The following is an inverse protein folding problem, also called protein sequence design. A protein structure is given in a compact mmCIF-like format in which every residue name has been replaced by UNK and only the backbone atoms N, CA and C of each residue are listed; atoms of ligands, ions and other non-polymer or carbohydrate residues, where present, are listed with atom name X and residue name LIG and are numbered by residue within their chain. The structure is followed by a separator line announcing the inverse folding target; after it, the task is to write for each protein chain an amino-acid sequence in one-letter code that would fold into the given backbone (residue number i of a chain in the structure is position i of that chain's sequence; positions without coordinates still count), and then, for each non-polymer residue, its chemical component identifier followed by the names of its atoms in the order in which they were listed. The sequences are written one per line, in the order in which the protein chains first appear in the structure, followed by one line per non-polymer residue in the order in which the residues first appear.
data_IF_950005968433
#
_entry.id   IF_950005968433
#
_cell.length_a   1.000
_cell.length_b   1.000
_cell.length_c   1.000
_cell.angle_alpha   90.00
_cell.angle_beta   90.00
_cell.angle_gamma   90.00
#
_symmetry.space_group_name_H-M   'P 1'
#
loop_
_entity.id
_entity.type
_entity.pdbx_description
1 polymer ?
#
# COMPACT_ATOMS: atom_id res chain seq x y z
N UNK A 1 -60.16 -5.33 -30.07
CA UNK A 1 -59.87 -6.60 -30.04
C UNK A 1 -60.26 -6.94 -28.17
N UNK A 2 -61.71 -7.68 -28.21
CA UNK A 2 -62.28 -8.01 -26.75
C UNK A 2 -61.65 -9.53 -26.57
N UNK A 3 -61.31 -9.28 -25.21
CA UNK A 3 -61.08 -11.18 -24.46
C UNK A 3 -62.53 -11.50 -24.15
N UNK A 4 -62.03 -12.84 -24.84
CA UNK A 4 -63.71 -13.58 -24.54
C UNK A 4 -63.16 -14.38 -22.91
N UNK A 5 -64.49 -14.06 -22.27
CA UNK A 5 -65.01 -14.28 -20.05
C UNK A 5 -63.79 -15.99 -20.45
N UNK A 6 -64.00 -17.22 -21.00
CA UNK A 6 -63.51 -18.15 -21.31
C UNK A 6 -61.86 -18.15 -21.34
N UNK A 7 -61.62 -17.03 -22.32
CA UNK A 7 -60.19 -17.00 -21.91
C UNK A 7 -59.23 -16.64 -21.14
N UNK A 8 -59.83 -15.49 -20.64
CA UNK A 8 -59.27 -15.36 -19.39
C UNK A 8 -59.53 -16.53 -18.09
N UNK A 9 -59.98 -17.39 -17.75
CA UNK A 9 -60.38 -18.50 -17.10
C UNK A 9 -59.38 -19.44 -17.87
N UNK A 10 -58.83 -19.92 -18.91
CA UNK A 10 -57.63 -20.61 -19.21
C UNK A 10 -56.89 -20.33 -18.90
N UNK A 11 -56.37 -18.69 -18.63
CA UNK A 11 -55.31 -17.90 -18.72
C UNK A 11 -55.01 -17.97 -17.52
N UNK A 12 -55.67 -17.65 -16.51
CA UNK A 12 -55.46 -18.09 -15.02
C UNK A 12 -55.34 -19.53 -14.70
N UNK A 13 -56.00 -20.38 -15.33
CA UNK A 13 -55.42 -21.75 -15.05
C UNK A 13 -54.06 -21.96 -15.74
N UNK A 14 -53.45 -22.04 -16.85
CA UNK A 14 -51.99 -21.90 -17.50
C UNK A 14 -50.80 -20.83 -16.52
N UNK A 15 -51.66 -20.23 -15.78
CA UNK A 15 -51.33 -19.07 -15.07
C UNK A 15 -49.88 -19.67 -14.08
N UNK A 16 -48.77 -20.20 -13.83
CA UNK A 16 -48.09 -20.25 -12.89
C UNK A 16 -48.44 -19.44 -11.41
N UNK A 17 -48.55 -20.48 -10.59
CA UNK A 17 -49.18 -19.43 -9.20
C UNK A 17 -47.81 -18.86 -8.54
N UNK A 18 -47.55 -17.92 -8.12
CA UNK A 18 -46.40 -17.47 -7.45
C UNK A 18 -46.44 -18.41 -6.38
N UNK A 19 -45.06 -18.63 -5.64
CA UNK A 19 -45.18 -19.54 -4.50
C UNK A 19 -45.58 -18.61 -3.40
N UNK A 20 -45.70 -19.17 -1.99
CA UNK A 20 -45.97 -18.43 -1.08
C UNK A 20 -44.53 -17.69 -0.51
N UNK A 21 -45.26 -16.34 -0.27
CA UNK A 21 -44.13 -15.39 -0.02
C UNK A 21 -43.24 -15.61 2.10
N UNK A 22 -42.19 -15.83 1.42
CA UNK A 22 -41.35 -16.25 2.40
C UNK A 22 -41.31 -14.98 3.79
N UNK A 23 -41.41 -15.85 4.62
CA UNK A 23 -42.13 -15.25 6.17
C UNK A 23 -41.22 -14.05 6.18
N UNK A 24 -41.36 -12.64 5.54
CA UNK A 24 -40.81 -11.22 6.09
C UNK A 24 -39.77 -12.06 7.52
N UNK A 25 -38.67 -11.40 7.44
CA UNK A 25 -37.78 -11.88 8.77
C UNK A 25 -38.13 -10.74 9.68
N UNK A 26 -39.24 -11.10 10.94
CA UNK A 26 -38.95 -9.85 12.07
C UNK A 26 -37.83 -9.53 12.12
N UNK A 27 -38.13 -7.79 12.37
CA UNK A 27 -37.63 -6.90 12.70
C UNK A 27 -36.97 -7.06 13.55
N UNK A 28 -35.50 -8.04 13.55
CA UNK A 28 -34.22 -7.77 14.30
C UNK A 28 -33.94 -6.79 14.62
N UNK A 29 -34.04 -6.38 16.24
CA UNK A 29 -33.25 -5.76 17.18
C UNK A 29 -32.27 -5.03 16.33
N UNK A 30 -32.10 -3.64 16.02
CA UNK A 30 -31.23 -3.29 15.79
C UNK A 30 -29.48 -3.72 15.81
N UNK A 31 -29.73 -4.57 14.92
CA UNK A 31 -28.14 -4.79 14.26
C UNK A 31 -27.26 -4.02 14.52
N UNK A 32 -26.33 -4.68 15.57
CA UNK A 32 -25.16 -4.38 16.49
C UNK A 32 -23.93 -4.92 14.72
N UNK A 33 -23.06 -4.08 14.38
CA UNK A 33 -22.69 -3.99 12.96
C UNK A 33 -22.31 -5.69 13.25
N UNK A 34 -22.70 -6.61 12.52
CA UNK A 34 -22.33 -7.64 12.23
C UNK A 34 -21.11 -7.48 10.61
N UNK A 35 -21.09 -6.38 10.11
CA UNK A 35 -19.99 -5.80 9.07
C UNK A 35 -18.77 -6.09 9.03
N UNK A 36 -18.32 -6.24 10.22
CA UNK A 36 -17.28 -6.62 10.28
C UNK A 36 -16.82 -7.73 10.66
N UNK A 37 -17.61 -9.02 10.28
CA UNK A 37 -17.27 -10.63 10.05
C UNK A 37 -16.64 -11.03 9.28
N UNK A 38 -15.04 -10.77 9.14
CA UNK A 38 -13.89 -11.85 8.65
C UNK A 38 -13.43 -10.30 7.76
N UNK A 39 -13.25 -9.13 7.52
CA UNK A 39 -12.65 -8.36 6.99
C UNK A 39 -11.13 -9.08 6.77
N UNK A 40 -10.42 -9.66 5.86
CA UNK A 40 -9.03 -10.08 5.99
C UNK A 40 -8.26 -8.97 6.86
N UNK A 41 -7.01 -9.40 7.30
CA UNK A 41 -6.07 -8.06 8.17
C UNK A 41 -5.69 -6.99 6.66
N UNK A 42 -5.01 -7.56 5.66
CA UNK A 42 -5.10 -6.86 4.15
C UNK A 42 -5.71 -5.59 3.75
N UNK A 43 -7.13 -5.89 4.55
CA UNK A 43 -8.65 -5.15 4.21
C UNK A 43 -8.72 -3.94 5.24
N UNK A 44 -8.31 -4.21 6.37
CA UNK A 44 -8.22 -3.41 7.28
C UNK A 44 -6.88 -2.15 7.75
N UNK A 45 -5.92 -3.29 7.78
CA UNK A 45 -4.51 -2.37 7.61
C UNK A 45 -4.44 -1.56 6.99
N UNK A 46 -3.79 -0.03 7.08
CA UNK A 46 -3.45 1.39 7.20
C UNK A 46 -1.79 1.53 6.93
N UNK A 47 -1.11 0.75 7.57
CA UNK A 47 0.32 0.95 7.72
C UNK A 47 0.63 0.14 6.87
N UNK A 48 1.75 0.89 5.29
CA UNK A 48 2.14 0.19 3.85
C UNK A 48 2.78 -0.96 4.24
N UNK A 49 3.87 -0.85 5.26
CA UNK A 49 4.86 -1.45 5.86
C UNK A 49 4.09 -3.30 6.27
N UNK A 50 2.97 -3.07 7.11
CA UNK A 50 2.34 -4.01 7.74
C UNK A 50 1.78 -4.73 6.52
N UNK A 51 0.73 -4.05 5.41
CA UNK A 51 -0.34 -4.37 4.74
C UNK A 51 0.58 -5.08 3.50
N UNK A 52 1.84 -4.74 2.96
CA UNK A 52 2.50 -5.31 2.44
C UNK A 52 2.91 -6.92 3.15
N UNK A 53 3.71 -7.13 4.06
CA UNK A 53 4.14 -8.37 4.57
C UNK A 53 2.76 -9.55 5.05
N UNK A 54 1.65 -8.40 5.44
CA UNK A 54 0.71 -9.34 5.19
C UNK A 54 0.02 -9.82 3.81
N UNK A 55 0.42 -9.11 2.61
CA UNK A 55 -0.18 -9.57 1.55
C UNK A 55 0.77 -10.54 1.08
N UNK A 56 2.16 -10.68 1.61
CA UNK A 56 3.34 -11.88 1.19
C UNK A 56 2.67 -13.30 2.39
N UNK A 57 2.04 -12.84 3.39
CA UNK A 57 1.87 -14.12 4.03
C UNK A 57 0.25 -15.15 3.49
N UNK A 58 -0.49 -14.19 3.16
CA UNK A 58 -1.44 -14.73 2.53
C UNK A 58 -1.61 -15.04 0.77
N UNK A 59 -0.45 -14.80 0.19
CA UNK A 59 -0.07 -14.72 -1.41
C UNK A 59 1.47 -15.97 -1.34
N UNK A 60 1.48 -17.04 -0.84
CA UNK A 60 2.00 -17.61 -1.38
C UNK A 60 2.62 -17.50 -3.01
N UNK A 61 1.43 -17.57 -3.75
CA UNK A 61 1.93 -17.89 -5.51
C UNK A 61 2.28 -16.41 -5.52
N UNK A 62 2.68 -15.65 -4.79
CA UNK A 62 2.92 -14.30 -4.94
C UNK A 62 2.02 -13.23 -6.11
N UNK A 63 0.73 -13.92 -6.55
CA UNK A 63 -0.29 -12.76 -7.01
C UNK A 63 -1.56 -12.17 -6.53
N UNK A 64 -1.36 -10.97 -6.24
CA UNK A 64 -1.90 -10.17 -5.58
C UNK A 64 -2.90 -9.31 -6.39
N UNK A 65 -4.23 -9.02 -6.09
CA UNK A 65 -5.51 -8.49 -6.23
C UNK A 65 -5.31 -7.10 -6.79
N UNK A 66 -5.83 -6.89 -7.91
CA UNK A 66 -5.69 -5.37 -8.72
C UNK A 66 -5.74 -4.34 -7.38
N UNK A 67 -6.81 -4.63 -6.93
CA UNK A 67 -7.04 -3.74 -5.54
C UNK A 67 -6.39 -3.39 -4.43
N UNK A 68 -5.82 -4.15 -4.14
CA UNK A 68 -4.98 -4.54 -2.80
C UNK A 68 -3.37 -3.63 -3.17
N UNK A 69 -2.82 -4.09 -4.55
CA UNK A 69 -2.02 -3.04 -4.80
C UNK A 69 -2.43 -1.96 -5.16
N UNK A 70 -3.73 -1.49 -4.96
CA UNK A 70 -3.51 -0.22 -5.34
C UNK A 70 -4.01 0.64 -4.14
N UNK A 71 -4.77 -0.06 -3.19
CA UNK A 71 -4.38 -0.23 -1.11
C UNK A 71 -3.13 0.40 -0.88
N UNK A 72 -1.99 -0.57 -1.34
CA UNK A 72 -0.78 -0.14 -0.83
C UNK A 72 -0.30 0.93 -1.65
N UNK A 73 -0.20 1.45 -2.77
CA UNK A 73 0.49 2.74 -3.39
C UNK A 73 -0.55 4.01 -2.52
N UNK A 74 -1.50 3.72 -2.67
CA UNK A 74 -2.30 4.85 -1.52
C UNK A 74 -1.94 5.16 -0.54
N UNK A 75 -1.42 3.56 0.63
CA UNK A 75 -1.24 3.69 1.74
C UNK A 75 0.06 4.30 1.66
N UNK A 76 0.88 4.18 0.77
CA UNK A 76 2.60 4.76 0.96
C UNK A 76 2.57 6.31 0.30
N UNK A 77 1.50 6.53 -0.40
CA UNK A 77 1.66 8.01 -0.88
C UNK A 77 1.25 8.96 0.18
N UNK A 78 0.33 8.49 0.83
CA UNK A 78 -0.09 9.23 2.05
C UNK A 78 1.36 9.33 3.46
N UNK A 79 1.70 7.74 3.73
CA UNK A 79 2.74 7.86 4.63
C UNK A 79 4.17 8.59 4.18
N UNK A 80 4.52 8.90 2.68
CA UNK A 80 5.28 9.73 2.46
C UNK A 80 4.94 11.60 2.36
N UNK A 81 4.00 11.11 2.21
CA UNK A 81 2.98 13.09 2.51
C UNK A 81 3.04 13.39 4.17
N UNK A 82 2.71 12.12 4.82
CA UNK A 82 3.17 12.83 6.23
C UNK A 82 5.26 12.79 6.36
N UNK A 83 5.52 11.97 5.88
CA UNK A 83 6.95 11.91 5.85
C UNK A 83 7.88 12.69 5.40
N UNK A 84 7.09 13.82 4.83
CA UNK A 84 7.56 15.07 4.26
C UNK A 84 6.76 16.09 4.93
N UNK A 85 7.53 16.51 6.07
CA UNK A 85 6.66 17.91 6.31
C UNK A 85 7.40 18.73 5.51
N UNK A 86 6.18 19.66 5.34
CA UNK A 86 6.21 20.84 5.02
C UNK A 86 8.19 21.70 5.92
N UNK A 87 9.13 21.53 5.64
CA UNK A 87 10.25 22.52 5.57
C UNK A 87 10.76 23.44 4.59
N UNK A 88 8.97 24.21 4.53
CA UNK A 88 9.20 24.97 3.63
C UNK A 88 8.67 26.40 4.08
N UNK A 89 9.75 26.88 5.50
CA UNK A 89 9.21 28.20 6.22
C UNK A 89 10.15 28.31 7.31
N UNK A 90 11.51 27.96 7.33
CA UNK A 90 12.41 28.43 7.98
C UNK A 90 13.40 28.87 7.49
N UNK A 91 13.50 29.96 6.74
CA UNK A 91 14.58 30.99 6.02
C UNK A 91 16.11 31.02 7.07
N UNK A 92 16.57 29.96 7.07
CA UNK A 92 18.11 30.15 7.06
C UNK A 92 18.76 29.18 5.67
N UNK A 93 19.49 30.32 5.19
CA UNK A 93 20.26 30.01 4.03
C UNK A 93 21.12 28.26 4.85
N UNK A 94 20.87 27.53 3.39
CA UNK A 94 21.91 26.62 3.32
C UNK A 94 23.30 27.41 3.62
N UNK A 95 23.89 26.54 4.23
CA UNK A 95 25.87 26.85 3.82
C UNK A 95 25.98 26.18 2.28
N UNK A 96 26.06 27.41 1.51
CA UNK A 96 26.69 26.95 0.38
C UNK A 96 27.49 26.24 0.36
N UNK A 97 27.36 24.93 -0.59
CA UNK A 97 28.45 24.15 -1.08
C UNK A 97 29.83 25.36 -1.19
N UNK A 98 30.69 24.88 -0.11
CA UNK A 98 31.94 25.64 -0.10
C UNK A 98 32.58 25.20 -1.39
N UNK A 99 32.72 26.20 -2.29
CA UNK A 99 33.68 26.60 -3.67
C UNK A 99 35.36 26.58 -2.62
N UNK A 100 35.47 25.26 -2.55
CA UNK A 100 36.67 25.57 -1.81
C UNK A 100 37.50 24.42 -1.83
N UNK A 101 38.04 23.89 -3.54
CA UNK A 101 39.59 23.51 -3.22
C UNK A 101 39.85 23.15 -4.52
N UNK A 102 41.08 24.10 -5.09
CA UNK A 102 41.53 24.10 -6.54
C UNK A 102 41.97 22.56 -6.73
N UNK A 103 41.68 22.03 -8.36
CA UNK A 103 41.79 21.25 -9.04
C UNK A 103 43.77 20.82 -8.73
N UNK A 104 44.58 20.68 -7.96
CA UNK A 104 45.64 20.16 -7.83
C UNK A 104 45.72 19.01 -8.98
N UNK A 105 46.06 19.13 -10.05
CA UNK A 105 46.69 18.25 -11.25
C UNK A 105 47.24 17.11 -10.54
N UNK A 106 46.90 15.84 -10.07
CA UNK A 106 47.50 14.43 -9.64
C UNK A 106 46.39 13.79 -9.94
N UNK A 107 46.17 12.49 -10.90
CA UNK A 107 45.21 11.45 -10.88
C UNK A 107 45.81 10.31 -9.47
N UNK A 108 45.24 10.98 -8.24
CA UNK A 108 44.73 9.80 -7.39
C UNK A 108 43.51 9.39 -7.20
N UNK A 109 42.97 7.98 -7.78
CA UNK A 109 41.82 7.47 -7.60
C UNK A 109 41.20 6.92 -6.48
N UNK A 110 41.52 8.09 -5.28
CA UNK A 110 41.17 7.30 -3.96
C UNK A 110 40.24 7.99 -3.83
N UNK A 111 38.89 7.61 -3.27
CA UNK A 111 37.55 7.43 -2.88
C UNK A 111 37.65 8.55 -1.97
N UNK A 112 37.14 9.80 -2.21
CA UNK A 112 37.60 11.06 -1.21
C UNK A 112 35.81 10.34 -0.36
N UNK A 113 35.70 10.25 0.66
CA UNK A 113 34.88 9.80 1.94
C UNK A 113 34.10 11.28 2.07
N UNK A 114 32.69 11.23 2.28
CA UNK A 114 31.88 12.59 2.40
C UNK A 114 32.23 12.58 3.66
N UNK A 115 32.25 13.93 4.36
CA UNK A 115 32.53 14.96 5.57
C UNK A 115 31.36 14.45 6.65
N UNK A 116 31.04 13.51 7.12
CA UNK A 116 29.89 12.96 8.18
C UNK A 116 30.16 13.48 9.34
N UNK A 117 29.48 13.33 10.50
CA UNK A 117 29.90 13.34 11.85
C UNK A 117 30.18 11.83 12.08
N UNK A 118 31.35 12.10 13.34
CA UNK A 118 31.92 11.01 13.71
C UNK A 118 30.76 10.13 14.92
N UNK A 119 30.30 8.27 14.75
CA UNK A 119 29.39 8.13 15.19
C UNK A 119 27.92 8.25 14.90
N UNK A 120 27.49 9.16 13.73
CA UNK A 120 26.55 9.12 13.05
C UNK A 120 26.14 7.43 12.43
N UNK A 121 24.90 7.25 12.22
CA UNK A 121 24.26 6.47 11.52
C UNK A 121 24.55 6.40 10.06
N UNK A 122 24.84 7.40 9.74
CA UNK A 122 25.40 7.62 8.51
C UNK A 122 26.96 7.08 7.84
N UNK A 123 27.90 7.37 9.10
CA UNK A 123 28.88 7.06 8.81
C UNK A 123 29.39 5.64 9.02
N UNK A 124 28.03 4.89 9.66
CA UNK A 124 28.04 3.29 9.82
C UNK A 124 27.60 2.72 8.59
N UNK A 125 26.79 3.60 7.68
CA UNK A 125 26.24 2.77 6.50
C UNK A 125 27.56 3.21 5.48
N UNK A 126 28.09 4.05 5.38
CA UNK A 126 29.28 4.29 4.61
C UNK A 126 30.38 3.02 4.99
N UNK A 127 30.65 3.17 5.79
CA UNK A 127 31.34 2.23 6.48
C UNK A 127 30.90 0.16 5.79
N UNK A 128 29.80 0.02 6.49
CA UNK A 128 29.19 -1.07 5.89
C UNK A 128 29.07 -1.33 4.61
N UNK A 129 29.05 -0.37 3.80
CA UNK A 129 29.02 -0.39 1.86
C UNK A 129 30.23 -0.31 1.53
N UNK A 130 30.93 0.32 2.47
CA UNK A 130 32.38 0.30 1.64
C UNK A 130 33.19 -1.62 2.07
N UNK A 131 32.69 -2.19 2.78
CA UNK A 131 33.02 -3.33 3.30
C UNK A 131 32.12 -4.30 2.18
N UNK A 132 31.36 -4.26 2.13
CA UNK A 132 29.87 -4.85 0.80
C UNK A 132 30.83 -4.71 -0.32
N UNK A 133 31.58 -3.61 -0.87
CA UNK A 133 31.89 -3.50 -2.53
C UNK A 133 33.58 -4.12 -2.02
N UNK A 134 34.41 -4.31 -1.12
CA UNK A 134 35.68 -4.80 -0.93
C UNK A 134 35.51 -6.61 -1.01
N UNK A 135 34.56 -7.17 -0.47
CA UNK A 135 33.81 -8.02 -0.34
C UNK A 135 34.16 -9.16 -1.34
N UNK A 136 32.85 -8.41 -2.56
CA UNK A 136 32.71 -8.91 -3.98
C UNK A 136 34.00 -8.82 -4.40
N UNK A 137 35.09 -8.01 -4.15
CA UNK A 137 36.45 -8.35 -5.02
C UNK A 137 37.41 -9.26 -4.38
N UNK A 138 37.11 -9.75 -3.58
CA UNK A 138 38.12 -10.41 -2.86
C UNK A 138 37.64 -12.09 -3.21
N UNK A 139 36.88 -12.43 -4.36
CA UNK A 139 36.59 -13.96 -4.61
C UNK A 139 36.82 -14.44 -6.40
N UNK A 140 37.61 -13.39 -6.50
CA UNK A 140 38.60 -14.22 -8.11
C UNK A 140 39.79 -14.12 -7.57
#
# INVERSE_FOLDING_TARGET
MSFDPRSLERLKELGRTLPQALPTPEAKPASTPKASERRHKVETEQNPEQLFRELMQVSPDGTVPEHLMQRLKEAEQRSQAERRPATAATSSPLPAPTTGQRPIKGKTTRPQRPSVAPGSEEESLYVAFGQLLLEDEAED
#
